data_IF_772997522783
#
_entry.id   IF_772997522783
#
_cell.length_a   1.000
_cell.length_b   1.000
_cell.length_c   1.000
_cell.angle_alpha   90.00
_cell.angle_beta   90.00
_cell.angle_gamma   90.00
#
_symmetry.space_group_name_H-M   'P 1'
#
loop_
_entity.id
_entity.type
_entity.pdbx_description
1 polymer ?
#
# COMPACT_ATOMS: atom_id res chain seq x y z
N UNK A 1 26.81 11.38 -18.59
CA UNK A 1 25.65 11.14 -17.57
C UNK A 1 26.11 11.64 -16.20
N UNK A 2 25.90 12.61 -15.69
CA UNK A 2 26.62 12.51 -14.28
C UNK A 2 25.70 11.61 -12.64
N UNK A 3 26.33 11.76 -12.04
CA UNK A 3 25.54 10.89 -10.95
C UNK A 3 24.16 11.50 -10.58
N UNK A 4 24.34 12.66 -10.25
CA UNK A 4 22.98 13.71 -9.95
C UNK A 4 21.61 13.87 -11.29
N UNK A 5 21.84 13.40 -12.01
CA UNK A 5 21.20 13.36 -13.70
C UNK A 5 20.99 11.53 -13.16
N UNK A 6 21.22 10.47 -12.73
CA UNK A 6 21.05 9.11 -13.12
C UNK A 6 20.36 9.09 -12.23
N UNK A 7 20.57 9.79 -10.45
CA UNK A 7 19.78 9.79 -9.20
C UNK A 7 18.23 10.03 -9.40
N UNK A 8 18.57 11.61 -10.07
CA UNK A 8 16.54 12.21 -10.45
C UNK A 8 16.46 11.39 -11.83
N UNK A 9 16.96 10.49 -12.55
CA UNK A 9 16.28 9.35 -13.56
C UNK A 9 15.95 8.20 -12.82
N UNK A 10 16.28 8.10 -11.87
CA UNK A 10 16.00 6.47 -11.21
C UNK A 10 14.90 6.83 -10.28
N UNK A 11 15.07 8.17 -9.25
CA UNK A 11 13.77 8.25 -8.64
C UNK A 11 12.60 8.79 -9.65
N UNK A 12 12.46 9.24 -10.81
CA UNK A 12 11.19 9.42 -11.93
C UNK A 12 10.93 8.26 -12.40
N UNK A 13 11.98 6.43 -12.29
CA UNK A 13 11.36 5.76 -13.06
C UNK A 13 10.75 4.96 -11.91
N UNK A 14 11.11 4.94 -10.91
CA UNK A 14 10.70 4.56 -9.37
C UNK A 14 9.29 5.17 -9.15
N UNK A 15 8.81 6.42 -9.45
CA UNK A 15 7.57 6.81 -9.54
C UNK A 15 6.42 6.69 -10.32
N UNK A 16 7.07 6.49 -11.77
CA UNK A 16 6.37 6.03 -12.63
C UNK A 16 6.04 4.81 -12.61
N UNK A 17 6.63 3.39 -11.94
CA UNK A 17 6.28 2.46 -11.94
C UNK A 17 5.35 2.48 -11.03
N UNK A 18 5.66 3.30 -9.18
CA UNK A 18 4.66 3.36 -8.78
C UNK A 18 3.06 3.63 -9.05
N UNK A 19 3.16 4.59 -9.94
CA UNK A 19 1.88 5.26 -10.31
C UNK A 19 1.29 4.52 -11.81
N UNK A 20 2.03 3.08 -12.30
CA UNK A 20 1.10 1.89 -13.18
C UNK A 20 1.09 0.81 -12.33
N UNK A 21 1.86 0.81 -11.24
CA UNK A 21 1.27 -0.80 -9.78
C UNK A 21 -0.02 0.74 -9.41
N UNK A 22 -0.37 1.68 -9.12
CA UNK A 22 -1.64 1.79 -7.97
C UNK A 22 -2.61 1.81 -9.09
N UNK A 23 -2.67 2.20 -10.44
CA UNK A 23 -3.49 2.38 -11.76
C UNK A 23 -4.09 1.09 -12.06
N UNK A 24 -2.80 -0.06 -11.99
CA UNK A 24 -3.70 -0.83 -12.42
C UNK A 24 -4.22 -1.91 -11.67
N UNK A 25 -3.88 -1.78 -10.14
CA UNK A 25 -4.13 -2.67 -9.31
C UNK A 25 -5.55 -2.11 -8.76
N UNK A 26 -5.88 -0.54 -9.23
CA UNK A 26 -7.20 0.22 -8.92
C UNK A 26 -8.28 -0.56 -9.82
N UNK A 27 -8.05 -0.20 -11.30
CA UNK A 27 -8.95 -0.74 -12.42
C UNK A 27 -9.14 -2.30 -12.51
N UNK A 28 -8.37 -2.68 -11.74
CA UNK A 28 -8.04 -4.62 -11.77
C UNK A 28 -7.53 -4.74 -13.50
N UNK A 29 -6.77 -3.82 -13.84
CA UNK A 29 -5.95 -4.57 -15.15
C UNK A 29 -4.62 -5.71 -14.64
N UNK A 30 -4.83 -6.97 -14.05
CA UNK A 30 -4.39 -7.96 -13.76
C UNK A 30 -2.78 -8.18 -14.19
N UNK A 31 -3.43 -8.44 -15.84
CA UNK A 31 -2.31 -8.53 -16.44
C UNK A 31 -0.80 -7.80 -17.01
N UNK A 32 -1.65 -6.41 -16.91
CA UNK A 32 -0.92 -5.47 -16.65
C UNK A 32 0.00 -5.03 -15.48
N UNK A 33 -1.01 -5.24 -14.39
CA UNK A 33 -0.51 -5.13 -12.96
C UNK A 33 1.02 -6.17 -12.89
N UNK A 34 0.75 -7.69 -13.28
CA UNK A 34 1.56 -8.70 -13.61
C UNK A 34 3.04 -8.24 -14.04
N UNK A 35 3.29 -7.10 -14.65
CA UNK A 35 4.23 -6.28 -15.76
C UNK A 35 4.92 -5.37 -14.55
N UNK A 36 4.28 -5.40 -13.66
CA UNK A 36 4.99 -4.35 -12.68
C UNK A 36 5.90 -4.94 -11.75
N UNK A 37 5.85 -6.48 -11.64
CA UNK A 37 6.17 -7.00 -10.23
C UNK A 37 7.53 -7.82 -11.19
N UNK A 38 8.87 -8.06 -10.45
CA UNK A 38 9.52 -8.65 -10.70
C UNK A 38 9.05 -10.34 -11.02
N UNK A 39 9.28 -11.25 -11.74
CA UNK A 39 9.42 -12.69 -11.91
C UNK A 39 9.27 -13.12 -10.51
N UNK A 40 10.00 -13.02 -9.65
CA UNK A 40 10.74 -13.76 -8.53
C UNK A 40 10.02 -13.13 -7.57
N UNK A 41 9.43 -11.94 -7.69
CA UNK A 41 8.90 -10.79 -6.73
C UNK A 41 8.22 -11.82 -5.52
N UNK A 42 8.29 -11.44 -4.21
CA UNK A 42 7.78 -11.52 -3.53
C UNK A 42 7.28 -10.97 -2.36
N UNK A 43 5.65 -11.25 -1.58
CA UNK A 43 5.00 -10.47 -0.48
C UNK A 43 4.72 -10.82 0.23
N UNK A 44 4.78 -10.25 1.12
CA UNK A 44 4.43 -10.63 2.99
C UNK A 44 3.36 -9.38 3.61
N UNK A 45 2.50 -9.92 3.51
CA UNK A 45 1.13 -9.09 3.90
C UNK A 45 0.78 -8.96 5.47
N UNK A 46 1.57 -9.88 6.52
CA UNK A 46 1.50 -10.52 7.62
C UNK A 46 -0.53 -11.06 8.01
N UNK A 47 -0.35 -11.63 9.29
CA UNK A 47 -1.23 -12.31 9.85
C UNK A 47 -2.58 -11.42 9.99
N UNK A 48 -3.53 -11.08 9.48
CA UNK A 48 -5.00 -10.71 10.50
C UNK A 48 -4.74 -11.92 11.46
N UNK A 49 -5.39 -11.52 12.40
CA UNK A 49 -6.02 -11.94 14.40
C UNK A 49 -6.51 -13.19 13.85
N UNK A 50 -6.11 -14.17 13.76
CA UNK A 50 -7.03 -15.72 13.60
C UNK A 50 -6.28 -16.59 12.40
N UNK A 51 -6.16 -15.72 11.51
CA UNK A 51 -4.95 -16.47 10.15
C UNK A 51 -3.90 -16.29 10.43
N UNK A 52 -3.02 -17.36 9.42
CA UNK A 52 -1.75 -17.40 9.01
C UNK A 52 -1.18 -16.43 8.80
N UNK A 53 -0.09 -16.56 8.73
CA UNK A 53 0.76 -15.05 7.64
C UNK A 53 0.41 -15.37 6.24
N UNK A 54 -0.07 -14.12 5.69
CA UNK A 54 0.06 -14.18 3.94
C UNK A 54 1.29 -13.92 3.15
N UNK A 55 1.84 -14.77 2.82
CA UNK A 55 3.33 -14.75 2.34
C UNK A 55 2.60 -15.77 0.71
N UNK A 56 3.57 -14.83 -0.38
CA UNK A 56 3.60 -15.18 -1.69
C UNK A 56 5.07 -15.04 -2.47
N UNK A 57 5.53 -16.22 -3.18
CA UNK A 57 6.63 -16.04 -3.82
C UNK A 57 6.49 -15.99 -5.12
N UNK A 58 6.63 -15.22 -6.00
CA UNK A 58 6.17 -15.17 -7.68
C UNK A 58 5.47 -13.96 -8.13
N UNK A 59 5.90 -13.57 -9.10
CA UNK A 59 4.74 -12.00 -9.41
C UNK A 59 3.46 -13.33 -9.64
N UNK A 60 2.91 -14.00 -10.52
CA UNK A 60 1.56 -14.77 -10.69
C UNK A 60 1.20 -15.39 -9.08
N UNK A 61 1.80 -15.89 -8.45
CA UNK A 61 0.94 -16.24 -6.93
C UNK A 61 0.16 -14.77 -6.47
N UNK A 62 1.30 -13.65 -6.24
CA UNK A 62 0.66 -12.28 -5.62
C UNK A 62 -0.08 -11.92 -6.75
N UNK A 63 -0.34 -11.93 -7.95
CA UNK A 63 -1.61 -11.59 -9.08
C UNK A 63 -2.46 -12.05 -8.56
N UNK A 64 -2.38 -13.82 -8.47
CA UNK A 64 -3.66 -14.68 -8.25
C UNK A 64 -4.11 -14.21 -6.87
N UNK A 65 -3.56 -14.04 -5.98
CA UNK A 65 -4.16 -13.77 -4.55
C UNK A 65 -4.82 -11.66 -4.98
N UNK A 66 -4.13 -11.22 -5.64
CA UNK A 66 -4.94 -10.09 -5.51
C UNK A 66 -6.45 -9.87 -6.55
N UNK A 67 -5.86 -10.53 -7.39
CA UNK A 67 -7.29 -10.80 -7.80
C UNK A 67 -8.59 -11.61 -7.36
N UNK A 68 -8.75 -12.48 -6.29
CA UNK A 68 -9.07 -13.07 -5.51
C UNK A 68 -9.48 -12.31 -4.51
N UNK A 69 -8.81 -11.63 -4.12
CA UNK A 69 -8.99 -11.12 -3.12
C UNK A 69 -9.78 -9.39 -2.81
N UNK A 70 -9.51 -8.85 -4.31
CA UNK A 70 -10.32 -7.29 -4.63
C UNK A 70 -11.18 -7.89 -5.27
N UNK A 71 -12.37 -8.64 -5.08
CA UNK A 71 -13.66 -8.48 -5.43
C UNK A 71 -13.97 -6.92 -5.99
N UNK A 72 -15.10 -7.28 -7.35
CA UNK A 72 -15.54 -6.12 -8.13
C UNK A 72 -16.61 -5.29 -6.99
N UNK A 73 -16.17 -4.07 -6.90
CA UNK A 73 -16.78 -3.49 -5.76
C UNK A 73 -15.94 -2.78 -4.27
N UNK A 74 -14.64 -3.37 -4.54
CA UNK A 74 -13.13 -3.15 -3.46
C UNK A 74 -13.11 -1.79 -3.87
N UNK A 75 -12.60 -0.46 -3.07
CA UNK A 75 -11.81 0.60 -3.54
C UNK A 75 -10.52 0.75 -2.67
N UNK A 76 -9.54 0.36 -3.95
CA UNK A 76 -8.63 -0.01 -2.75
C UNK A 76 -7.69 1.58 -2.74
N UNK A 77 -7.90 1.92 -1.44
CA UNK A 77 -7.33 3.19 -1.29
C UNK A 77 -5.83 2.99 -0.68
N UNK A 78 -4.50 3.34 -1.69
CA UNK A 78 -3.58 3.86 -1.31
C UNK A 78 -2.93 4.72 -0.70
N UNK A 79 -2.69 5.07 0.71
CA UNK A 79 -1.69 6.11 0.69
C UNK A 79 -0.60 5.76 1.23
N UNK A 80 0.15 6.92 0.37
CA UNK A 80 1.76 7.30 0.08
C UNK A 80 2.05 8.07 1.18
N UNK A 81 2.80 7.79 2.27
CA UNK A 81 3.33 8.76 3.40
C UNK A 81 4.69 8.80 2.91
N UNK A 82 5.28 10.18 2.84
CA UNK A 82 6.97 10.50 2.41
C UNK A 82 7.45 10.47 4.27
N UNK A 83 7.40 9.46 4.32
CA UNK A 83 8.83 9.18 5.90
C UNK A 83 7.57 8.41 6.80
N UNK A 84 8.45 7.04 6.79
CA UNK A 84 8.51 6.48 8.17
C UNK A 84 9.63 5.24 7.88
N UNK A 85 10.29 5.65 8.36
CA UNK A 85 11.78 4.94 8.69
C UNK A 85 12.09 5.28 9.89
N UNK A 86 11.39 4.82 10.90
CA UNK A 86 12.25 4.50 12.65
C UNK A 86 11.01 3.61 12.86
N UNK A 87 10.88 1.98 12.57
CA UNK A 87 10.61 1.26 13.72
C UNK A 87 12.09 0.34 13.80
N UNK A 88 13.01 0.91 14.84
CA UNK A 88 13.61 -0.28 15.81
C UNK A 88 12.88 -1.02 16.36
N UNK A 89 12.83 -1.97 16.29
CA UNK A 89 12.13 -3.21 17.02
C UNK A 89 12.57 -3.32 18.21
N UNK A 90 12.32 -2.86 19.45
CA UNK A 90 12.30 -3.14 20.69
C UNK A 90 11.94 -4.10 21.48
N UNK A 91 12.05 -5.47 21.67
CA UNK A 91 11.00 -6.50 22.16
C UNK A 91 10.42 -5.97 23.34
N UNK A 92 9.17 -5.82 23.86
CA UNK A 92 8.82 -6.11 25.28
C UNK A 92 8.36 -4.81 25.70
N UNK A 93 7.01 -4.04 24.65
CA UNK A 93 5.96 -3.41 25.48
C UNK A 93 5.11 -2.73 24.67
N UNK A 94 3.86 -3.38 24.08
CA UNK A 94 2.67 -3.05 23.74
C UNK A 94 1.80 -1.86 24.70
N UNK A 95 2.17 -0.88 24.71
CA UNK A 95 1.03 -0.09 25.53
C UNK A 95 -0.68 -0.25 24.65
N UNK A 96 -1.54 -1.07 25.52
CA UNK A 96 -2.94 -0.97 25.23
C UNK A 96 -3.49 0.47 24.74
N UNK A 97 -3.55 1.58 24.29
CA UNK A 97 -4.33 2.35 24.07
C UNK A 97 -5.75 2.37 24.27
N UNK A 98 -6.17 2.74 25.30
CA UNK A 98 -7.63 2.71 25.73
C UNK A 98 -8.48 3.27 24.36
N UNK A 99 -9.93 3.24 23.78
CA UNK A 99 -10.91 3.52 22.96
C UNK A 99 -10.82 4.75 23.33
N UNK A 100 -10.22 5.63 22.18
CA UNK A 100 -10.69 7.00 22.21
C UNK A 100 -12.03 7.14 21.04
N UNK A 101 -13.04 6.80 21.70
CA UNK A 101 -14.49 7.19 20.88
C UNK A 101 -14.77 8.49 21.10
N UNK A 102 -15.17 9.23 19.94
CA UNK A 102 -15.81 10.45 19.88
C UNK A 102 -14.79 11.41 19.60
N UNK A 103 -14.73 12.14 18.47
CA UNK A 103 -14.79 13.02 17.48
C UNK A 103 -15.92 13.23 16.29
N UNK A 104 -16.85 13.52 16.54
CA UNK A 104 -17.52 14.19 15.36
C UNK A 104 -17.28 15.55 15.11
N UNK A 105 -17.23 15.49 13.72
CA UNK A 105 -17.24 17.10 13.21
C UNK A 105 -17.89 18.15 13.49
N UNK A 106 -17.53 19.43 13.45
CA UNK A 106 -18.32 20.37 14.23
C UNK A 106 -19.33 20.85 13.13
N UNK A 107 -20.56 20.76 13.94
CA UNK A 107 -21.59 21.25 12.73
C UNK A 107 -21.43 22.43 12.47
N UNK A 108 -21.68 22.74 10.79
CA UNK A 108 -21.82 23.91 10.12
C UNK A 108 -22.62 24.71 10.55
N UNK A 109 -22.24 26.34 11.18
CA UNK A 109 -22.99 27.21 11.63
C UNK A 109 -24.20 27.67 10.21
N UNK A 110 -25.21 27.56 10.43
CA UNK A 110 -25.88 28.12 9.22
C UNK A 110 -26.01 29.70 9.53
N UNK A 111 -25.63 29.98 8.10
CA UNK A 111 -25.36 31.66 7.39
C UNK A 111 -26.04 32.64 8.16
N UNK A 112 -25.56 33.72 8.85
CA UNK A 112 -26.62 34.85 8.71
C UNK A 112 -26.45 35.88 7.75
N UNK A 113 -26.98 36.79 6.48
CA UNK A 113 -27.56 37.69 5.88
C UNK A 113 -25.62 38.64 5.74
#
# INVERSE_FOLDING_TARGET
MDATTARLAAVEEIQRLKYRYLRTLDLKLWDEFADTLAPDATADYGSHVGEGPLRFSGRDAIVAYMSGALAPGITTRVSVWSGFLLLRAAPGRVPVLPALHRLSPPARRPGRC
#
